data_IF_724769122283
#
_entry.id   IF_724769122283
#
_cell.length_a   1.000
_cell.length_b   1.000
_cell.length_c   1.000
_cell.angle_alpha   90.00
_cell.angle_beta   90.00
_cell.angle_gamma   90.00
#
_symmetry.space_group_name_H-M   'P 1'
#
loop_
_entity.id
_entity.type
_entity.pdbx_description
1 polymer ?
#
# COMPACT_ATOMS: atom_id res chain seq x y z
N UNK A 1 26.96 3.12 -13.44
CA UNK A 1 26.49 4.68 -13.93
C UNK A 1 25.83 5.52 -12.75
N UNK A 2 26.48 6.57 -12.44
CA UNK A 2 26.22 7.34 -11.32
C UNK A 2 25.00 7.99 -11.65
N UNK A 3 23.98 7.64 -11.41
CA UNK A 3 23.10 8.22 -12.03
C UNK A 3 21.23 8.03 -10.97
N UNK A 4 20.45 8.71 -10.95
CA UNK A 4 19.71 9.02 -10.03
C UNK A 4 18.16 8.60 -10.47
N UNK A 5 17.70 7.35 -9.95
CA UNK A 5 16.31 7.56 -10.66
C UNK A 5 14.86 8.41 -10.21
N UNK A 6 15.02 9.16 -9.53
CA UNK A 6 14.34 10.05 -8.76
C UNK A 6 14.07 10.93 -10.00
N UNK A 7 15.49 11.03 -10.90
CA UNK A 7 15.44 12.22 -12.61
C UNK A 7 15.06 11.56 -13.36
N UNK A 8 14.63 12.23 -14.07
CA UNK A 8 14.23 11.93 -15.41
C UNK A 8 14.85 11.85 -16.76
N UNK A 9 16.09 12.85 -16.55
CA UNK A 9 16.63 12.57 -17.74
C UNK A 9 17.70 11.23 -17.25
N UNK A 10 17.61 10.94 -15.93
CA UNK A 10 18.56 9.81 -15.86
C UNK A 10 17.92 8.26 -16.07
N UNK A 11 16.74 8.83 -15.29
CA UNK A 11 15.73 7.05 -15.93
C UNK A 11 15.78 6.86 -17.32
N UNK A 12 15.86 8.55 -18.03
CA UNK A 12 16.10 7.80 -19.36
C UNK A 12 17.32 7.07 -19.71
N UNK A 13 18.50 7.64 -19.17
CA UNK A 13 19.66 7.26 -19.69
C UNK A 13 19.95 5.86 -18.86
N UNK A 14 19.06 5.35 -17.95
CA UNK A 14 19.31 4.15 -17.37
C UNK A 14 18.66 2.89 -18.41
N UNK A 15 17.03 3.52 -18.40
CA UNK A 15 16.34 2.62 -19.89
C UNK A 15 16.78 2.28 -20.73
N UNK A 16 17.79 3.33 -21.70
CA UNK A 16 18.68 3.06 -22.97
C UNK A 16 19.40 2.00 -22.21
N UNK A 17 20.38 2.25 -21.54
CA UNK A 17 21.79 1.27 -21.16
C UNK A 17 20.87 -0.16 -20.87
N UNK A 18 19.53 -0.20 -20.44
CA UNK A 18 19.02 -1.34 -20.09
C UNK A 18 18.78 -1.92 -22.42
N UNK A 19 18.18 -1.34 -22.59
CA UNK A 19 18.03 -1.19 -24.10
C UNK A 19 18.84 -2.06 -24.98
N UNK A 20 20.70 -1.72 -24.80
CA UNK A 20 21.16 -1.51 -25.18
C UNK A 20 22.24 -2.74 -24.48
N UNK A 21 21.78 -3.51 -23.50
CA UNK A 21 22.54 -4.42 -22.54
C UNK A 21 21.17 -5.44 -22.81
N UNK A 22 20.24 -5.47 -23.26
CA UNK A 22 19.21 -6.48 -24.05
C UNK A 22 18.85 -6.58 -25.34
N UNK A 23 19.82 -5.80 -25.92
CA UNK A 23 20.04 -5.69 -27.47
C UNK A 23 18.63 -5.67 -28.32
N UNK A 24 18.22 -4.85 -27.59
CA UNK A 24 16.29 -4.44 -27.97
C UNK A 24 16.70 -3.80 -29.46
N UNK A 25 16.24 -3.62 -30.42
CA UNK A 25 15.77 -3.23 -32.02
C UNK A 25 14.47 -2.84 -32.27
N UNK A 26 14.32 -2.60 -33.24
CA UNK A 26 13.36 -2.13 -34.22
C UNK A 26 11.93 -3.16 -34.20
N UNK A 27 12.72 -4.37 -34.36
CA UNK A 27 11.45 -5.51 -34.05
C UNK A 27 10.99 -5.75 -32.54
N UNK A 28 10.99 -4.77 -31.25
CA UNK A 28 11.25 -4.96 -30.19
C UNK A 28 9.95 -5.81 -29.86
N UNK A 29 10.19 -6.06 -28.34
CA UNK A 29 9.00 -7.19 -27.51
C UNK A 29 9.20 -6.29 -26.25
N UNK A 30 8.08 -5.74 -26.14
CA UNK A 30 7.99 -5.00 -24.74
C UNK A 30 8.45 -5.62 -23.48
N UNK A 31 8.21 -4.91 -22.43
CA UNK A 31 9.11 -5.01 -21.46
C UNK A 31 8.63 -4.72 -20.33
N UNK A 32 8.19 -5.39 -19.45
CA UNK A 32 7.21 -5.07 -18.49
C UNK A 32 8.74 -4.53 -17.13
N UNK A 33 8.36 -3.63 -17.17
CA UNK A 33 9.10 -2.25 -15.66
C UNK A 33 8.37 -1.90 -14.47
N UNK A 34 8.92 -2.60 -13.03
CA UNK A 34 7.81 -2.42 -12.19
C UNK A 34 8.89 -1.61 -11.17
N UNK A 35 7.91 -0.67 -10.97
CA UNK A 35 8.61 0.01 -9.61
C UNK A 35 7.96 0.96 -8.70
N UNK A 36 8.31 1.98 -8.07
CA UNK A 36 7.34 3.01 -7.72
C UNK A 36 6.68 3.34 -8.04
N UNK A 37 5.73 4.81 -7.81
CA UNK A 37 5.07 5.71 -8.07
C UNK A 37 5.78 6.65 -8.96
N UNK A 38 7.55 7.20 -8.09
CA UNK A 38 7.89 8.17 -8.85
C UNK A 38 8.81 7.27 -10.47
N UNK A 39 9.09 6.31 -10.29
CA UNK A 39 9.70 5.29 -11.34
C UNK A 39 8.31 5.64 -12.75
N UNK A 40 7.31 5.31 -12.38
CA UNK A 40 6.16 4.87 -12.87
C UNK A 40 6.30 6.50 -13.92
N UNK A 41 6.16 7.58 -13.45
CA UNK A 41 6.27 8.82 -13.35
C UNK A 41 7.14 9.28 -14.08
N UNK A 42 8.58 8.76 -14.11
CA UNK A 42 9.66 9.35 -14.78
C UNK A 42 9.79 8.65 -16.11
N UNK A 43 9.42 7.16 -16.06
CA UNK A 43 8.77 6.73 -17.33
C UNK A 43 8.22 7.38 -18.73
N UNK A 44 6.70 7.65 -17.51
CA UNK A 44 6.16 8.08 -18.90
C UNK A 44 6.06 9.75 -19.08
N UNK A 45 7.36 10.17 -18.49
CA UNK A 45 7.59 11.75 -18.91
C UNK A 45 8.71 12.15 -19.17
N UNK A 46 9.02 10.71 -19.42
CA UNK A 46 10.31 10.46 -20.36
C UNK A 46 10.21 10.45 -21.86
N UNK A 47 9.22 9.21 -22.23
CA UNK A 47 8.35 9.13 -22.89
C UNK A 47 8.28 10.38 -23.76
N UNK A 48 7.25 11.39 -22.88
CA UNK A 48 6.96 12.82 -23.80
C UNK A 48 7.85 13.43 -24.08
N UNK A 49 9.26 13.75 -23.28
CA UNK A 49 9.89 14.14 -23.85
C UNK A 49 10.87 13.97 -25.09
N UNK A 50 10.80 12.84 -25.57
CA UNK A 50 11.10 12.01 -26.25
C UNK A 50 10.30 11.72 -27.78
N UNK A 51 8.87 12.21 -27.47
CA UNK A 51 7.70 12.22 -28.69
C UNK A 51 8.43 12.68 -30.29
N UNK A 52 9.45 12.99 -30.31
CA UNK A 52 10.20 13.94 -31.28
C UNK A 52 11.15 12.77 -32.26
N UNK A 53 12.03 11.57 -31.25
CA UNK A 53 12.62 10.92 -31.58
C UNK A 53 12.08 9.33 -32.77
N UNK A 54 13.01 9.06 -33.85
CA UNK A 54 12.08 8.00 -34.91
C UNK A 54 12.21 6.90 -34.45
N UNK A 55 13.46 6.49 -33.77
CA UNK A 55 13.82 5.29 -32.98
C UNK A 55 12.44 4.69 -31.90
N UNK A 56 12.21 3.50 -32.33
CA UNK A 56 10.93 2.92 -31.08
C UNK A 56 11.55 2.50 -29.08
N UNK A 57 13.13 2.27 -29.28
CA UNK A 57 14.05 2.18 -28.22
C UNK A 57 14.18 4.18 -27.93
N UNK A 58 14.13 4.84 -28.30
CA UNK A 58 14.70 6.30 -27.78
C UNK A 58 13.42 6.94 -27.64
N UNK A 59 12.13 6.18 -27.98
CA UNK A 59 10.93 6.62 -27.42
C UNK A 59 10.32 6.12 -26.53
N UNK A 60 11.22 5.05 -26.08
CA UNK A 60 10.59 4.25 -24.93
C UNK A 60 9.49 3.38 -24.64
N UNK A 61 9.05 3.48 -26.27
CA UNK A 61 7.99 2.43 -26.36
C UNK A 61 7.58 1.06 -25.63
N UNK A 62 8.67 0.28 -25.73
CA UNK A 62 9.18 -0.79 -24.91
C UNK A 62 9.11 -0.99 -23.39
N UNK A 63 9.20 -0.02 -23.31
CA UNK A 63 9.33 -0.11 -21.45
C UNK A 63 8.07 0.19 -20.48
N UNK A 64 7.43 -1.22 -20.59
CA UNK A 64 5.78 -0.73 -20.51
C UNK A 64 5.86 -0.57 -18.51
N UNK A 65 5.46 0.50 -18.19
CA UNK A 65 5.89 0.83 -16.53
C UNK A 65 4.27 0.27 -15.98
N UNK A 66 4.34 -0.26 -14.75
CA UNK A 66 3.18 -1.02 -13.99
C UNK A 66 4.03 -0.76 -12.31
N UNK A 67 3.35 0.28 -11.42
CA UNK A 67 3.21 0.48 -10.30
C UNK A 67 3.36 -0.95 -9.41
N UNK A 68 4.43 -0.80 -8.53
CA UNK A 68 4.91 -2.09 -7.60
C UNK A 68 3.83 -1.83 -6.56
N UNK A 69 3.07 -3.48 -6.07
CA UNK A 69 2.21 -3.11 -5.04
C UNK A 69 2.58 -3.49 -3.56
N UNK A 70 3.71 -2.77 -3.12
CA UNK A 70 4.64 -2.66 -2.23
C UNK A 70 3.83 -1.38 -1.58
N UNK A 71 4.25 -0.41 -2.51
CA UNK A 71 3.24 0.93 -1.95
C UNK A 71 1.94 0.98 -2.24
N UNK A 72 1.62 0.30 -3.36
CA UNK A 72 0.10 0.34 -3.34
C UNK A 72 -0.75 -0.41 -1.68
N UNK A 73 0.12 -1.06 -1.07
CA UNK A 73 -0.60 -1.96 -0.25
C UNK A 73 0.05 -0.81 1.31
N UNK A 74 0.88 0.09 1.27
CA UNK A 74 1.26 0.73 2.09
C UNK A 74 0.02 2.05 1.37
N UNK A 75 0.08 2.28 0.89
CA UNK A 75 -1.34 4.04 0.55
C UNK A 75 -2.23 3.31 0.66
N UNK A 76 -2.97 2.17 0.52
CA UNK A 76 -4.78 1.30 0.83
C UNK A 76 -4.22 1.46 2.49
N UNK A 77 -3.13 1.18 3.00
CA UNK A 77 -3.29 0.94 4.60
C UNK A 77 -3.23 2.42 5.24
N UNK A 78 -3.06 3.68 4.72
CA UNK A 78 -2.53 4.95 4.59
C UNK A 78 -3.99 5.79 4.87
N UNK A 79 -4.74 5.26 3.59
CA UNK A 79 -6.43 5.43 3.17
C UNK A 79 -7.24 5.05 4.01
N UNK A 80 -7.24 3.81 4.54
CA UNK A 80 -8.02 2.81 5.94
C UNK A 80 -8.24 3.90 7.03
N UNK A 81 -6.44 3.77 7.24
CA UNK A 81 -6.04 4.69 8.43
C UNK A 81 -6.81 5.74 8.62
N UNK A 82 -6.35 6.69 7.69
CA UNK A 82 -6.75 8.27 7.58
C UNK A 82 -8.30 7.99 7.95
N UNK A 83 -9.56 6.85 7.27
CA UNK A 83 -11.34 7.63 7.19
C UNK A 83 -11.17 6.81 8.17
N UNK A 84 -10.58 6.51 9.31
CA UNK A 84 -10.94 5.47 10.67
C UNK A 84 -10.39 6.19 12.02
N UNK A 85 -9.45 7.07 11.64
CA UNK A 85 -8.88 7.65 12.76
C UNK A 85 -9.12 8.15 13.51
N UNK A 86 -10.67 9.08 13.53
CA UNK A 86 -11.15 10.11 14.45
C UNK A 86 -10.31 10.45 15.54
N UNK A 87 -11.44 11.10 16.74
CA UNK A 87 -10.63 11.52 17.92
C UNK A 87 -10.17 10.17 18.61
N UNK A 88 -9.54 10.69 19.70
CA UNK A 88 -9.29 9.90 21.13
C UNK A 88 -10.14 9.30 22.06
N UNK A 89 -11.43 10.95 21.94
CA UNK A 89 -12.59 10.40 22.48
C UNK A 89 -13.28 9.82 21.83
N UNK A 90 -13.53 9.83 20.67
CA UNK A 90 -14.41 9.13 19.84
C UNK A 90 -14.70 7.97 19.93
N UNK A 91 -16.11 7.32 20.10
CA UNK A 91 -16.30 5.62 20.45
C UNK A 91 -15.71 5.06 18.93
N UNK A 92 -14.87 3.78 18.90
CA UNK A 92 -14.36 2.74 18.06
C UNK A 92 -13.70 3.69 17.15
N UNK A 93 -12.99 5.03 17.32
CA UNK A 93 -12.06 5.36 16.39
C UNK A 93 -10.75 4.81 16.37
N UNK A 94 -9.82 4.61 15.36
CA UNK A 94 -8.35 4.14 15.35
C UNK A 94 -8.01 4.66 16.25
N UNK A 95 -8.04 6.21 16.54
CA UNK A 95 -6.87 6.84 17.88
C UNK A 95 -7.43 6.43 19.18
N UNK A 96 -8.87 6.31 19.20
CA UNK A 96 -9.22 5.62 20.82
C UNK A 96 -8.59 4.28 20.88
N UNK A 97 -9.15 3.46 20.42
CA UNK A 97 -8.41 1.99 19.86
C UNK A 97 -6.40 2.15 20.50
N UNK A 98 -5.85 3.04 19.46
CA UNK A 98 -4.46 2.89 20.19
C UNK A 98 -4.16 3.69 21.74
N UNK A 99 -4.73 4.22 21.85
CA UNK A 99 -4.42 4.59 23.31
C UNK A 99 -4.92 3.91 24.11
N UNK A 100 -6.33 2.90 23.77
CA UNK A 100 -6.69 1.53 24.74
C UNK A 100 -5.72 0.26 24.67
N UNK A 101 -5.21 -0.04 23.62
CA UNK A 101 -3.96 -1.13 23.63
C UNK A 101 -2.54 -0.71 23.77
N UNK A 102 -2.58 0.66 23.78
CA UNK A 102 -0.92 1.24 24.20
C UNK A 102 -0.44 0.78 22.76
N UNK A 103 -0.52 1.25 21.92
CA UNK A 103 0.33 1.28 20.32
C UNK A 103 0.30 2.58 19.63
N UNK A 104 1.06 3.43 21.21
CA UNK A 104 1.39 4.66 20.55
C UNK A 104 2.14 5.20 19.45
N UNK A 105 3.42 3.89 18.93
CA UNK A 105 3.85 4.29 17.72
C UNK A 105 3.13 4.14 16.54
N UNK A 106 1.96 3.56 16.37
CA UNK A 106 0.57 4.08 15.55
C UNK A 106 0.63 5.02 15.30
N UNK A 107 0.77 6.28 13.73
CA UNK A 107 -0.12 7.32 13.64
C UNK A 107 -0.84 7.18 12.54
N UNK A 108 -1.48 8.38 12.14
CA UNK A 108 -2.75 8.44 11.17
C UNK A 108 -2.24 8.29 9.71
N UNK A 109 -0.27 8.70 9.61
CA UNK A 109 -0.01 8.98 8.18
C UNK A 109 1.21 7.54 7.91
N UNK A 110 0.87 6.90 8.85
CA UNK A 110 1.33 5.40 8.69
C UNK A 110 3.21 5.54 8.57
N UNK A 111 3.59 6.33 9.11
CA UNK A 111 5.23 6.43 8.80
C UNK A 111 5.88 5.38 8.84
N UNK A 112 5.73 4.73 9.97
CA UNK A 112 6.06 3.42 10.21
C UNK A 112 4.91 2.46 9.79
N UNK A 113 5.51 1.52 8.46
CA UNK A 113 4.81 0.89 7.64
C UNK A 113 3.70 -0.31 8.89
N UNK A 114 5.11 -1.15 9.02
CA UNK A 114 4.99 -2.07 10.09
C UNK A 114 4.55 -2.11 10.72
N UNK A 115 4.46 -0.93 12.33
CA UNK A 115 3.60 -0.92 13.38
C UNK A 115 2.26 -0.61 12.68
N UNK A 116 2.19 0.45 11.93
CA UNK A 116 0.42 0.94 11.34
C UNK A 116 -0.16 -0.27 10.59
N UNK A 117 0.92 -1.20 10.22
CA UNK A 117 0.01 -2.33 9.29
C UNK A 117 -0.19 -3.73 10.26
N UNK A 118 0.43 -3.97 11.29
CA UNK A 118 0.03 -5.11 12.53
C UNK A 118 -0.87 -4.17 13.71
N UNK A 119 -0.84 -2.81 13.86
CA UNK A 119 -2.19 -2.14 13.99
C UNK A 119 -3.21 -2.11 13.65
N UNK A 120 -3.34 -1.68 12.18
CA UNK A 120 -4.27 -1.52 11.75
C UNK A 120 -5.03 -3.33 11.38
N UNK A 121 -4.25 -4.73 11.30
CA UNK A 121 -4.56 -5.86 11.31
C UNK A 121 -5.23 -6.11 12.19
N UNK A 122 -4.30 -6.02 13.42
CA UNK A 122 -5.23 -6.35 15.02
C UNK A 122 -6.69 -5.67 15.45
N UNK A 123 -6.34 -4.23 14.73
CA UNK A 123 -7.43 -3.47 15.15
C UNK A 123 -9.14 -4.09 13.92
N UNK A 124 -8.87 -4.48 13.09
CA UNK A 124 -9.36 -4.95 11.53
C UNK A 124 -9.97 -6.29 12.51
N UNK A 125 -9.22 -7.51 12.74
CA UNK A 125 -9.40 -8.85 13.74
C UNK A 125 -10.38 -8.36 15.10
N UNK A 126 -10.25 -7.63 15.61
CA UNK A 126 -11.41 -7.25 17.10
C UNK A 126 -12.39 -6.83 16.89
N UNK A 127 -12.72 -5.78 15.56
CA UNK A 127 -13.59 -5.19 14.82
C UNK A 127 -14.87 -6.58 14.27
N UNK A 128 -14.03 -7.21 13.56
CA UNK A 128 -14.83 -8.51 13.09
C UNK A 128 -15.38 -9.34 14.43
N UNK A 129 -14.72 -9.67 15.04
CA UNK A 129 -15.16 -10.00 16.18
C UNK A 129 -16.43 -9.74 16.90
N UNK A 130 -15.76 -8.47 17.07
CA UNK A 130 -17.05 -7.84 18.47
C UNK A 130 -18.12 -7.80 17.22
N UNK A 131 -18.57 -7.45 15.70
CA UNK A 131 -19.52 -7.23 14.75
C UNK A 131 -20.56 -8.70 14.71
N UNK A 132 -19.63 -9.33 14.64
CA UNK A 132 -19.82 -10.80 14.67
C UNK A 132 -20.63 -11.00 15.99
N UNK A 133 -20.30 -10.94 16.83
CA UNK A 133 -20.52 -11.03 18.62
C UNK A 133 -22.24 -10.43 18.41
N UNK A 134 -22.11 -9.35 18.16
CA UNK A 134 -23.24 -8.53 18.03
C UNK A 134 -24.20 -9.15 16.89
N UNK A 135 -23.77 -9.07 15.59
CA UNK A 135 -24.86 -10.20 14.63
C UNK A 135 -25.02 -11.16 14.93
N UNK A 136 -24.63 -12.30 15.56
CA UNK A 136 -24.87 -13.26 15.87
C UNK A 136 -25.92 -13.41 17.14
N UNK A 137 -26.34 -12.12 17.92
CA UNK A 137 -26.94 -11.92 19.00
C UNK A 137 -26.62 -12.98 20.40
N UNK A 138 -25.06 -12.92 20.31
CA UNK A 138 -24.16 -13.34 22.05
C UNK A 138 -23.93 -12.79 22.52
N UNK A 139 -24.19 -13.16 23.71
CA UNK A 139 -23.90 -12.38 25.23
C UNK A 139 -22.38 -11.98 24.95
N UNK A 140 -21.56 -12.76 24.82
CA UNK A 140 -20.22 -12.90 24.87
C UNK A 140 -19.52 -13.26 23.69
N UNK A 141 -18.17 -12.90 23.25
CA UNK A 141 -17.43 -13.41 22.57
C UNK A 141 -16.65 -15.02 22.84
N UNK A 142 -16.72 -15.16 23.89
CA UNK A 142 -16.31 -16.56 24.40
C UNK A 142 -17.38 -17.90 23.89
N UNK A 143 -19.09 -17.37 24.30
CA UNK A 143 -20.14 -17.94 23.48
C UNK A 143 -19.91 -18.78 22.32
N UNK A 144 -19.70 -20.41 22.57
CA UNK A 144 -20.04 -20.53 20.81
C UNK A 144 -20.72 -20.81 20.03
N UNK A 145 -20.93 -20.23 18.84
CA UNK A 145 -21.84 -20.41 18.10
C UNK A 145 -21.80 -21.77 17.22
N UNK A 146 -22.91 -22.52 17.40
CA UNK A 146 -23.64 -23.67 16.83
C UNK A 146 -23.35 -23.62 14.88
N UNK A 147 -22.60 -23.82 14.41
CA UNK A 147 -22.73 -23.65 13.16
C UNK A 147 -22.87 -24.89 12.55
N UNK A 148 -23.97 -25.92 12.13
CA UNK A 148 -24.54 -27.29 11.75
C UNK A 148 -24.06 -27.15 10.16
N UNK A 149 -23.42 -26.65 9.27
CA UNK A 149 -23.21 -27.50 8.00
C UNK A 149 -22.33 -25.90 7.59
N UNK A 150 -21.05 -26.78 6.39
CA UNK A 150 -20.47 -25.59 5.65
C UNK A 150 -21.36 -24.53 4.98
N UNK A 151 -22.70 -25.20 4.34
CA UNK A 151 -23.91 -24.25 3.78
C UNK A 151 -23.96 -23.05 4.58
N UNK A 152 -24.93 -23.45 5.67
CA UNK A 152 -24.82 -22.58 6.88
C UNK A 152 -24.09 -21.45 7.19
N UNK A 153 -22.12 -21.96 7.61
CA UNK A 153 -21.41 -20.82 7.49
C UNK A 153 -21.71 -20.28 6.79
N UNK A 154 -21.34 -20.24 5.08
CA UNK A 154 -21.45 -19.38 3.83
C UNK A 154 -22.93 -18.39 3.80
N UNK A 155 -23.67 -19.20 3.76
CA UNK A 155 -25.27 -18.40 4.38
C UNK A 155 -25.33 -17.17 5.55
N UNK A 156 -24.79 -17.83 6.47
CA UNK A 156 -24.50 -16.20 7.81
C UNK A 156 -23.10 -15.44 6.91
N UNK A 157 -22.01 -15.87 6.91
CA UNK A 157 -20.61 -15.10 6.29
C UNK A 157 -21.40 -14.16 5.19
N UNK A 158 -22.24 -14.67 3.92
CA UNK A 158 -23.01 -13.82 3.31
C UNK A 158 -23.99 -12.95 3.76
N UNK A 159 -24.92 -13.41 4.68
CA UNK A 159 -25.57 -12.39 5.29
C UNK A 159 -24.79 -11.38 6.07
N UNK A 160 -23.88 -12.12 6.89
CA UNK A 160 -23.43 -10.79 7.71
C UNK A 160 -22.59 -9.44 6.88
N UNK A 161 -21.94 -10.15 5.76
CA UNK A 161 -21.17 -9.11 5.11
C UNK A 161 -22.15 -8.26 4.49
N UNK A 162 -23.37 -8.64 4.05
CA UNK A 162 -24.55 -7.93 3.15
C UNK A 162 -24.98 -6.71 3.79
N UNK A 163 -25.28 -7.15 5.30
CA UNK A 163 -25.90 -6.60 6.19
C UNK A 163 -25.52 -5.58 7.47
N UNK A 164 -23.95 -6.21 7.83
CA UNK A 164 -23.21 -5.37 8.73
C UNK A 164 -21.87 -4.98 7.81
N UNK A 165 -21.08 -5.60 6.92
CA UNK A 165 -19.65 -5.13 6.59
C UNK A 165 -20.48 -3.79 5.44
N UNK A 166 -20.92 -3.93 4.54
CA UNK A 166 -21.14 -3.26 3.38
C UNK A 166 -22.08 -2.22 4.02
N UNK A 167 -21.43 -1.08 4.68
CA UNK A 167 -22.36 0.17 4.78
C UNK A 167 -23.20 0.88 3.43
N UNK A 168 -24.37 0.62 3.79
CA UNK A 168 -25.83 1.37 3.25
C UNK A 168 -25.59 2.68 2.81
N UNK A 169 -26.45 3.33 2.40
CA UNK A 169 -26.78 4.37 1.99
C UNK A 169 -26.83 5.75 3.19
N UNK A 170 -25.28 5.92 3.12
CA UNK A 170 -25.94 7.27 4.52
C UNK A 170 -26.72 8.50 4.36
N UNK A 171 -27.14 8.80 5.65
CA UNK A 171 -28.08 9.66 5.95
C UNK A 171 -27.97 10.44 6.91
N UNK A 172 -28.58 11.90 6.89
CA UNK A 172 -27.94 12.66 7.75
C UNK A 172 -28.68 12.38 9.28
N UNK A 173 -30.15 11.34 9.49
CA UNK A 173 -30.09 10.75 10.93
C UNK A 173 -29.33 9.85 10.58
N UNK A 174 -28.11 9.22 10.19
CA UNK A 174 -27.95 8.25 10.23
C UNK A 174 -27.09 7.76 12.12
N UNK A 175 -26.66 6.89 12.53
CA UNK A 175 -25.64 6.81 13.53
C UNK A 175 -24.47 6.77 12.85
N UNK A 176 -24.23 7.76 13.05
CA UNK A 176 -22.77 7.94 12.58
C UNK A 176 -21.35 7.32 12.95
N UNK A 177 -21.48 7.26 14.52
CA UNK A 177 -20.34 6.53 15.23
C UNK A 177 -20.45 4.78 14.82
N UNK A 178 -21.73 3.99 14.52
CA UNK A 178 -22.70 3.02 13.90
C UNK A 178 -21.91 3.01 12.35
N UNK A 179 -21.97 4.13 11.67
CA UNK A 179 -21.88 4.06 10.53
C UNK A 179 -20.23 4.15 10.18
N UNK A 180 -19.44 4.85 10.76
CA UNK A 180 -17.98 4.50 10.42
C UNK A 180 -17.46 3.19 11.10
N UNK A 181 -17.97 2.86 11.93
CA UNK A 181 -17.56 1.32 12.42
C UNK A 181 -17.91 0.27 11.11
N UNK A 182 -19.01 0.54 10.92
CA UNK A 182 -19.13 -0.37 9.64
C UNK A 182 -18.48 -0.38 8.07
N UNK A 183 -17.69 0.45 8.06
CA UNK A 183 -16.89 1.40 7.16
C UNK A 183 -15.52 1.20 7.29
N UNK A 184 -15.02 1.25 8.46
CA UNK A 184 -13.99 0.24 9.44
C UNK A 184 -13.68 -1.19 9.29
N UNK A 185 -15.04 -1.88 8.84
CA UNK A 185 -15.26 -2.74 8.87
C UNK A 185 -15.19 -3.33 7.99
N UNK A 186 -15.56 -2.65 6.10
CA UNK A 186 -15.42 -3.03 5.10
C UNK A 186 -14.05 -2.49 4.69
N UNK A 187 -13.12 -1.51 4.90
CA UNK A 187 -12.09 -1.06 4.82
C UNK A 187 -10.56 -2.15 4.99
N UNK A 188 -11.18 -2.38 6.33
CA UNK A 188 -10.62 -3.83 7.52
C UNK A 188 -10.08 -4.98 6.43
N UNK A 189 -11.27 -5.41 5.71
CA UNK A 189 -12.07 -7.00 4.90
C UNK A 189 -10.88 -6.61 3.78
N UNK A 190 -11.61 -5.13 2.88
CA UNK A 190 -10.98 -5.00 1.96
C UNK A 190 -9.09 -5.10 1.96
N UNK A 191 -8.42 -4.58 3.03
CA UNK A 191 -7.21 -4.64 3.19
C UNK A 191 -6.68 -6.09 3.56
N UNK A 192 -6.90 -6.86 4.80
CA UNK A 192 -6.55 -7.79 4.62
C UNK A 192 -6.79 -8.81 3.74
N UNK A 193 -7.74 -8.73 2.68
CA UNK A 193 -8.16 -9.67 1.13
C UNK A 193 -6.65 -9.31 0.64
N UNK A 194 -6.33 -7.75 -0.17
CA UNK A 194 -5.36 -7.29 -0.20
C UNK A 194 -4.28 -7.97 -0.17
N UNK A 195 -3.69 -8.02 1.08
CA UNK A 195 -2.37 -8.86 2.08
C UNK A 195 -2.62 -10.11 1.33
N UNK A 196 -3.58 -10.67 1.63
CA UNK A 196 -3.77 -12.31 1.45
C UNK A 196 -3.66 -12.52 -0.34
N UNK A 197 -4.21 -11.87 -0.74
CA UNK A 197 -3.88 -11.94 -2.45
C UNK A 197 -2.28 -11.53 -2.83
N UNK A 198 -1.58 -10.88 -2.01
CA UNK A 198 0.07 -10.29 -2.64
C UNK A 198 0.54 -11.76 -2.24
N UNK A 199 0.38 -12.48 -0.28
CA UNK A 199 1.02 -13.12 0.24
C UNK A 199 0.39 -14.68 -1.00
N UNK A 200 -0.46 -15.01 -1.16
CA UNK A 200 -0.68 -16.34 -2.75
C UNK A 200 -0.87 -15.31 -3.51
N UNK A 201 -0.40 -14.72 -4.11
CA UNK A 201 0.30 -13.90 -5.97
C UNK A 201 -0.95 -14.16 -6.54
N UNK A 202 -1.93 -14.05 -6.17
CA UNK A 202 -3.23 -13.99 -6.53
C UNK A 202 -3.25 -12.78 -7.59
N UNK A 203 -2.40 -12.40 -8.71
CA UNK A 203 -2.50 -11.30 -9.55
C UNK A 203 -3.68 -10.26 -9.79
N UNK A 204 -4.95 -11.34 -9.83
CA UNK A 204 -6.23 -11.24 -10.84
C UNK A 204 -6.77 -10.44 -9.51
N UNK A 205 -6.41 -10.87 -8.40
CA UNK A 205 -7.34 -10.27 -7.08
C UNK A 205 -6.53 -9.26 -6.78
N UNK A 206 -5.72 -8.80 -7.10
CA UNK A 206 -4.73 -7.50 -6.78
C UNK A 206 -5.23 -6.96 -7.50
N UNK A 207 -5.71 -6.94 -9.14
CA UNK A 207 -5.84 -5.82 -9.89
C UNK A 207 -7.29 -5.74 -9.42
N UNK A 208 -8.09 -6.47 -9.01
CA UNK A 208 -9.60 -6.03 -8.52
C UNK A 208 -9.14 -5.11 -7.44
N UNK A 209 -8.56 -5.26 -6.80
CA UNK A 209 -8.02 -4.10 -5.11
C UNK A 209 -7.90 -2.92 -5.68
N UNK A 210 -6.96 -2.67 -7.28
CA UNK A 210 -6.46 -1.73 -7.59
C UNK A 210 -8.09 -0.84 -8.50
N UNK A 211 -9.16 -1.54 -8.76
CA UNK A 211 -10.50 -0.79 -9.12
C UNK A 211 -10.77 0.10 -8.07
N UNK A 212 -11.14 -0.64 -6.40
CA UNK A 212 -12.18 -1.08 -5.44
C UNK A 212 -11.08 0.59 -4.76
N UNK A 213 -9.76 0.26 -4.56
CA UNK A 213 -9.25 1.31 -3.88
C UNK A 213 -8.76 2.78 -4.72
N UNK A 214 -9.17 2.51 -6.17
CA UNK A 214 -8.86 4.13 -6.84
C UNK A 214 -9.95 4.88 -6.59
N UNK A 215 -11.15 4.19 -6.05
CA UNK A 215 -12.61 5.00 -6.09
C UNK A 215 -12.08 5.44 -4.33
N UNK A 216 -11.58 4.82 -3.56
CA UNK A 216 -11.37 5.02 -1.90
C UNK A 216 -9.96 6.34 -2.19
N UNK A 217 -9.14 6.16 -3.20
CA UNK A 217 -7.68 7.38 -3.29
C UNK A 217 -8.49 8.42 -3.90
N UNK A 218 -9.42 8.55 -4.71
CA UNK A 218 -10.25 9.58 -4.93
C UNK A 218 -10.84 10.11 -4.19
N UNK A 219 -11.75 9.71 -3.15
CA UNK A 219 -12.90 10.04 -1.96
C UNK A 219 -11.98 10.79 -1.25
N UNK A 220 -10.52 10.29 -0.81
CA UNK A 220 -9.58 10.70 0.41
C UNK A 220 -8.34 11.40 0.05
N UNK A 221 -8.47 12.42 -1.67
CA UNK A 221 -8.07 13.33 -2.16
C UNK A 221 -6.04 12.41 -2.38
N UNK A 222 -6.00 11.22 -1.95
CA UNK A 222 -5.23 10.61 -2.49
C UNK A 222 -4.70 10.78 -4.26
N UNK A 223 -4.57 11.60 -4.56
CA UNK A 223 -4.55 11.81 -6.16
C UNK A 223 -3.64 11.24 -6.74
N UNK A 224 -2.16 11.06 -6.19
CA UNK A 224 -0.92 10.40 -6.87
C UNK A 224 -1.35 8.87 -7.05
N UNK A 225 -1.58 8.22 -5.87
CA UNK A 225 -2.01 6.86 -6.17
C UNK A 225 -3.19 6.85 -7.12
N UNK A 226 -4.47 7.78 -6.60
CA UNK A 226 -5.53 7.62 -7.94
C UNK A 226 -5.16 8.05 -9.37
N UNK A 227 -4.26 8.57 -9.83
CA UNK A 227 -3.42 8.49 -11.18
C UNK A 227 -2.74 7.07 -11.09
N UNK A 228 -1.94 6.53 -10.24
CA UNK A 228 -1.36 5.28 -10.96
C UNK A 228 -2.36 4.19 -11.09
N UNK A 229 -3.73 4.34 -10.03
CA UNK A 229 -4.44 3.32 -10.05
C UNK A 229 -4.88 3.55 -11.87
N UNK A 230 -5.56 4.34 -12.39
CA UNK A 230 -6.06 4.99 -13.20
C UNK A 230 -4.97 4.92 -14.71
N UNK A 231 -3.98 4.93 -14.57
CA UNK A 231 -3.09 4.92 -15.81
C UNK A 231 -2.87 3.38 -15.86
N UNK A 232 -2.92 2.17 -14.58
CA UNK A 232 -2.62 0.85 -14.56
C UNK A 232 -3.68 -0.07 -15.05
N UNK A 233 -5.23 0.62 -15.17
CA UNK A 233 -6.23 0.21 -15.36
C UNK A 233 -6.65 0.50 -16.97
N UNK A 234 -6.38 1.61 -17.36
CA UNK A 234 -6.09 2.04 -18.37
C UNK A 234 -5.00 1.39 -19.18
N UNK A 235 -4.04 1.23 -18.81
CA UNK A 235 -3.33 0.14 -19.36
C UNK A 235 -3.63 -1.52 -20.08
N UNK A 236 -4.04 -1.96 -18.84
CA UNK A 236 -4.54 -3.08 -18.91
C UNK A 236 -5.34 -3.29 -19.71
N UNK A 237 -6.50 -2.77 -19.44
CA UNK A 237 -7.64 -2.33 -20.72
C UNK A 237 -7.20 -2.19 -21.99
N UNK A 238 -6.57 -1.21 -22.54
CA UNK A 238 -6.54 -0.38 -24.01
C UNK A 238 -5.35 -0.81 -24.40
N UNK A 239 -4.42 0.16 -23.71
CA UNK A 239 -2.61 0.36 -23.64
C UNK A 239 -1.84 -0.87 -24.50
N UNK A 240 -1.98 -1.95 -23.53
CA UNK A 240 -0.86 -3.29 -23.54
C UNK A 240 -1.54 -4.23 -24.15
N UNK A 241 -0.28 -4.53 -24.86
CA UNK A 241 -1.07 -6.05 -26.02
C UNK A 241 -1.67 -7.51 -24.76
N UNK A 242 -2.78 -8.25 -25.28
CA UNK A 242 -2.79 -8.83 -24.19
C UNK A 242 -1.65 -9.75 -23.64
N UNK A 243 -0.49 -10.07 -24.27
CA UNK A 243 0.37 -10.42 -23.85
C UNK A 243 0.96 -9.76 -22.23
N UNK A 244 1.27 -8.77 -22.77
CA UNK A 244 2.10 -7.83 -21.66
C UNK A 244 0.65 -7.69 -20.54
N UNK A 245 -0.23 -7.05 -20.90
CA UNK A 245 -1.69 -7.20 -19.85
C UNK A 245 -1.62 -8.54 -19.01
N UNK A 246 -1.23 -9.98 -19.46
CA UNK A 246 -1.08 -11.02 -18.39
C UNK A 246 -0.16 -11.14 -17.69
N UNK A 247 1.25 -10.60 -18.25
CA UNK A 247 2.56 -10.29 -17.48
C UNK A 247 2.30 -9.50 -16.34
N UNK A 248 1.76 -8.24 -16.41
CA UNK A 248 1.53 -7.31 -15.50
C UNK A 248 0.77 -7.76 -14.74
N UNK A 249 -0.21 -8.41 -14.87
CA UNK A 249 -1.41 -8.96 -14.03
C UNK A 249 -0.54 -10.49 -12.92
N UNK A 250 0.36 -11.57 -13.90
CA UNK A 250 0.34 -12.49 -13.26
C UNK A 250 1.95 -12.27 -12.35
N UNK A 251 2.78 -10.91 -12.90
CA UNK A 251 4.05 -11.19 -12.43
C UNK A 251 4.41 -9.80 -11.13
N UNK A 252 3.48 -9.57 -10.79
CA UNK A 252 3.37 -8.40 -9.67
C UNK A 252 4.00 -8.65 -8.50
N UNK A 253 4.03 -10.51 -7.93
CA UNK A 253 4.54 -10.79 -6.43
C UNK A 253 5.19 -12.12 -6.83
N UNK A 254 6.74 -12.24 -6.14
CA UNK A 254 7.42 -13.27 -5.74
C UNK A 254 7.58 -13.61 -4.41
N UNK A 255 7.86 -15.07 -4.85
CA UNK A 255 8.25 -16.18 -3.89
C UNK A 255 9.32 -16.69 -3.58
N UNK A 256 10.27 -15.96 -2.67
CA UNK A 256 11.82 -16.56 -2.92
C UNK A 256 11.96 -17.78 -1.84
N UNK A 257 11.18 -17.67 -1.17
CA UNK A 257 11.37 -19.08 0.02
C UNK A 257 10.41 -20.37 -0.27
N UNK A 258 9.72 -20.23 -1.44
CA UNK A 258 8.98 -21.21 -2.40
C UNK A 258 7.89 -21.88 -1.45
N UNK A 259 7.68 -21.48 -0.24
CA UNK A 259 6.44 -21.40 0.48
C UNK A 259 5.52 -21.18 0.27
N UNK A 260 4.32 -21.75 0.49
CA UNK A 260 2.53 -21.60 0.62
C UNK A 260 2.69 -19.76 1.53
N UNK A 261 1.49 -19.14 1.20
CA UNK A 261 1.62 -17.36 1.61
C UNK A 261 2.47 -16.98 1.83
N UNK A 262 4.14 -17.16 1.27
CA UNK A 262 4.88 -16.42 2.08
C UNK A 262 5.49 -15.30 0.37
N UNK A 263 4.23 -14.98 -0.29
CA UNK A 263 4.92 -14.30 -1.54
C UNK A 263 4.67 -12.78 -1.18
N UNK A 264 5.77 -12.01 -1.96
CA UNK A 264 5.64 -10.60 -1.66
C UNK A 264 5.48 -9.33 -2.69
N UNK A 265 5.29 -8.90 -2.57
CA UNK A 265 5.45 -7.59 -3.94
C UNK A 265 6.77 -7.33 -4.61
N UNK A 266 7.10 -7.32 -5.78
CA UNK A 266 8.11 -7.06 -6.73
C UNK A 266 8.78 -6.31 -6.23
N UNK A 267 8.48 -4.86 -6.35
CA UNK A 267 9.08 -3.80 -5.76
C UNK A 267 9.63 -3.81 -3.99
N UNK A 268 8.58 -5.08 -3.31
CA UNK A 268 9.05 -4.86 -1.75
C UNK A 268 10.74 -5.94 -1.88
N UNK A 269 10.94 -6.71 -3.05
CA UNK A 269 12.06 -7.42 -3.25
C UNK A 269 13.29 -6.88 -3.59
N UNK A 270 13.06 -5.68 -4.40
CA UNK A 270 14.03 -4.58 -4.94
C UNK A 270 14.21 -3.23 -3.45
N UNK A 271 14.13 -3.29 -2.86
CA UNK A 271 13.78 -2.42 -1.39
C UNK A 271 14.63 -3.59 -0.66
N UNK A 272 14.60 -4.74 -0.52
CA UNK A 272 15.07 -5.59 0.60
C UNK A 272 16.65 -5.53 -0.06
N UNK A 273 16.99 -5.63 -1.71
CA UNK A 273 17.95 -5.76 -2.32
C UNK A 273 18.70 -4.67 -1.96
N UNK A 274 18.49 -3.31 -1.83
CA UNK A 274 18.83 -1.95 -2.11
C UNK A 274 19.72 -1.78 -0.64
N UNK A 275 18.82 -2.31 0.59
CA UNK A 275 18.79 -2.42 2.04
C UNK A 275 20.42 -3.38 2.35
N UNK A 276 20.23 -4.63 1.87
CA UNK A 276 21.13 -5.27 1.75
C UNK A 276 22.90 -4.66 1.04
N UNK A 277 21.91 -4.18 -0.38
CA UNK A 277 23.44 -3.31 -0.91
C UNK A 277 24.14 -2.14 -0.13
N UNK A 278 22.94 -1.51 0.59
CA UNK A 278 23.69 -0.32 1.21
C UNK A 278 24.47 -0.94 2.40
N UNK A 279 23.62 -1.34 3.05
CA UNK A 279 24.11 -3.00 4.28
C UNK A 279 25.67 -2.75 4.64
N UNK A 280 25.90 -3.94 3.40
CA UNK A 280 26.80 -4.54 2.54
C UNK A 280 28.24 -3.15 2.95
N UNK A 281 27.78 -2.66 1.66
CA UNK A 281 28.57 -1.34 1.38
C UNK A 281 29.30 -0.29 3.03
N UNK A 282 28.34 -0.04 3.62
CA UNK A 282 28.69 0.53 4.77
C UNK A 282 29.97 -0.40 5.92
N UNK A 283 29.05 -1.57 5.88
CA UNK A 283 30.01 -2.89 6.12
C UNK A 283 31.68 -2.74 6.04
N UNK A 284 31.58 -2.57 4.78
CA UNK A 284 32.84 -2.72 3.88
C UNK A 284 34.21 -1.36 3.82
N UNK A 285 33.54 -0.65 4.31
CA UNK A 285 34.12 0.72 4.63
C UNK A 285 34.66 1.88 3.56
N UNK A 286 35.33 2.74 3.48
CA UNK A 286 35.74 3.71 3.15
C UNK A 286 36.71 3.59 1.58
N UNK A 287 36.54 2.47 1.45
CA UNK A 287 37.10 2.04 0.11
C UNK A 287 36.53 1.56 -1.07
N UNK A 288 35.85 1.56 -1.03
CA UNK A 288 34.65 1.39 -1.75
C UNK A 288 34.41 1.80 -3.38
N UNK A 289 35.09 1.02 -4.46
CA UNK A 289 34.96 1.91 -5.98
C UNK A 289 33.60 0.71 -6.50
N UNK A 290 33.00 1.68 -7.45
CA UNK A 290 31.86 1.23 -8.17
C UNK A 290 31.78 -0.20 -8.42
N UNK A 291 32.52 -0.72 -9.04
CA UNK A 291 33.08 -2.00 -9.20
C UNK A 291 33.08 -3.11 -8.27
N UNK A 292 33.05 -2.64 -6.87
CA UNK A 292 32.88 -3.61 -5.47
C UNK A 292 30.86 -3.56 -5.52
N UNK A 293 30.11 -2.67 -5.60
CA UNK A 293 28.87 -2.16 -5.40
C UNK A 293 28.03 -2.84 -6.45
N UNK A 294 28.64 -3.22 -7.47
CA UNK A 294 28.05 -4.12 -8.78
C UNK A 294 28.44 -5.40 -8.21
N UNK A 295 29.69 -6.17 -7.78
CA UNK A 295 29.76 -7.21 -8.05
C UNK A 295 28.68 -7.94 -6.60
N UNK A 296 28.99 -6.65 -5.41
CA UNK A 296 27.88 -6.79 -4.30
C UNK A 296 26.55 -7.39 -4.96
N UNK A 297 25.75 -6.12 -5.96
CA UNK A 297 24.62 -6.13 -6.13
C UNK A 297 24.15 -7.42 -7.17
N UNK A 298 24.82 -7.56 -7.95
CA UNK A 298 25.23 -9.10 -8.98
C UNK A 298 25.36 -10.32 -7.64
N UNK A 299 25.69 -10.30 -6.07
CA UNK A 299 25.69 -11.68 -5.61
C UNK A 299 25.01 -11.27 -4.20
N UNK A 300 23.85 -10.20 -4.38
CA UNK A 300 22.94 -9.86 -3.21
C UNK A 300 22.20 -10.84 -2.80
N UNK A 301 21.98 -12.12 -2.93
CA UNK A 301 21.34 -12.92 -2.41
C UNK A 301 22.34 -13.93 -1.90
N UNK A 302 23.66 -13.79 -2.49
CA UNK A 302 24.71 -14.34 -2.03
C UNK A 302 24.63 -14.05 -0.27
N UNK A 303 25.28 -12.72 -0.19
CA UNK A 303 25.33 -11.98 1.12
C UNK A 303 23.95 -12.15 2.08
N UNK A 304 22.88 -12.27 1.51
CA UNK A 304 21.63 -12.32 2.18
C UNK A 304 21.64 -13.78 2.91
N UNK A 305 22.01 -14.82 1.99
CA UNK A 305 22.13 -16.52 2.54
C UNK A 305 23.00 -16.88 3.91
N UNK A 306 24.23 -15.67 3.27
CA UNK A 306 25.37 -15.84 4.41
C UNK A 306 24.99 -15.14 5.49
N UNK A 307 24.48 -13.96 5.78
CA UNK A 307 23.68 -12.98 6.78
C UNK A 307 22.78 -14.07 7.62
N UNK A 308 21.65 -14.81 7.09
CA UNK A 308 21.45 -15.58 7.74
C UNK A 308 21.82 -17.13 8.27
N UNK A 309 22.66 -17.27 7.50
CA UNK A 309 23.28 -18.71 8.08
C UNK A 309 24.32 -18.33 9.15
N UNK A 310 25.15 -16.76 9.44
CA UNK A 310 25.82 -16.01 10.32
C UNK A 310 25.27 -16.11 11.45
N UNK A 311 23.68 -15.54 11.29
CA UNK A 311 23.05 -15.63 12.04
C UNK A 311 22.72 -16.86 12.98
N UNK A 312 22.30 -17.72 12.15
CA UNK A 312 21.48 -18.81 12.61
C UNK A 312 22.97 -19.40 13.90
N UNK A 313 24.14 -19.04 13.41
CA UNK A 313 25.39 -19.75 14.07
C UNK A 313 25.51 -19.00 15.54
N UNK A 314 25.47 -17.77 15.28
CA UNK A 314 25.65 -16.55 16.13
C UNK A 314 24.64 -16.45 16.81
N UNK A 315 23.63 -16.69 17.19
CA UNK A 315 21.95 -16.95 17.92
C UNK A 315 22.90 -16.99 19.44
N UNK A 316 23.07 -16.18 20.17
CA UNK A 316 22.93 -15.90 21.78
C UNK A 316 22.53 -14.44 21.55
N UNK A 317 21.28 -14.25 21.06
CA UNK A 317 20.39 -12.86 21.04
C UNK A 317 19.44 -13.13 22.24
N UNK A 318 19.17 -12.58 23.31
CA UNK A 318 18.71 -12.78 24.39
C UNK A 318 17.56 -11.41 24.14
N UNK A 319 17.51 -11.12 23.50
CA UNK A 319 16.66 -9.46 22.68
C UNK A 319 15.58 -10.59 21.73
N UNK A 320 14.90 -11.42 22.11
CA UNK A 320 13.01 -11.54 22.00
C UNK A 320 13.19 -9.93 22.57
N UNK A 321 12.90 -9.28 21.32
CA UNK A 321 11.30 -8.12 21.68
C UNK A 321 10.11 -8.70 21.88
N UNK A 322 9.84 -8.53 23.34
CA UNK A 322 8.77 -9.25 23.35
C UNK A 322 7.60 -8.81 21.90
N UNK A 323 6.98 -9.58 21.25
CA UNK A 323 6.42 -9.47 20.53
C UNK A 323 5.12 -9.77 21.03
N UNK A 324 4.33 -8.45 21.45
CA UNK A 324 3.16 -8.49 21.89
C UNK A 324 1.87 -9.17 21.12
N UNK A 325 1.64 -10.00 22.40
CA UNK A 325 1.01 -11.16 21.59
C UNK A 325 -0.62 -10.47 20.90
N UNK A 326 -0.69 -11.07 19.33
CA UNK A 326 -1.46 -10.19 18.96
C UNK A 326 -2.75 -10.80 19.23
N UNK A 327 -2.85 -11.62 19.68
CA UNK A 327 -4.04 -12.16 20.81
C UNK A 327 -4.99 -10.67 21.84
N UNK A 328 -3.84 -10.70 22.77
CA UNK A 328 -3.97 -9.79 23.89
C UNK A 328 -4.64 -8.06 23.27
N UNK A 329 -3.66 -7.96 22.11
CA UNK A 329 -4.39 -6.79 21.21
C UNK A 329 -5.83 -7.03 21.18
N UNK A 330 -5.90 -8.33 20.26
CA UNK A 330 -7.24 -8.23 19.01
C UNK A 330 -8.65 -8.31 20.48
N UNK A 331 -8.40 -9.29 21.29
CA UNK A 331 -9.27 -9.42 22.68
C UNK A 331 -9.74 -7.79 23.19
N UNK A 332 -8.35 -6.97 23.52
CA UNK A 332 -8.71 -5.42 23.43
C UNK A 332 -9.20 -5.00 22.93
N UNK A 333 -9.00 -5.12 21.93
CA UNK A 333 -10.12 -4.00 21.08
C UNK A 333 -11.51 -4.33 20.82
N UNK A 334 -11.87 -5.80 20.58
CA UNK A 334 -13.11 -6.15 20.33
C UNK A 334 -13.34 -5.53 22.15
N UNK A 335 -12.89 -5.91 23.30
CA UNK A 335 -13.56 -6.00 24.21
C UNK A 335 -13.74 -3.85 24.14
N UNK A 336 -12.58 -3.12 23.94
CA UNK A 336 -13.07 -1.82 24.01
C UNK A 336 -14.65 -1.59 23.18
N UNK A 337 -14.63 -2.21 21.59
CA UNK A 337 -15.80 -1.76 20.51
C UNK A 337 -16.93 -2.44 21.60
N UNK A 338 -17.17 -3.34 21.70
CA UNK A 338 -18.43 -3.54 22.48
C UNK A 338 -18.53 -3.30 23.73
N UNK A 339 -17.53 -2.42 24.00
CA UNK A 339 -18.06 -1.61 25.18
C UNK A 339 -18.51 -0.29 24.95
N UNK A 340 -18.38 0.14 24.03
CA UNK A 340 -18.74 1.68 23.31
C UNK A 340 -20.07 1.16 22.75
N UNK A 341 -20.58 0.25 22.34
CA UNK A 341 -21.90 -0.19 21.79
C UNK A 341 -21.65 0.00 20.05
N UNK A 342 -20.28 0.11 19.50
CA UNK A 342 -20.39 0.52 18.05
C UNK A 342 -21.53 0.56 17.18
N UNK A 343 -21.46 -1.52 17.36
CA UNK A 343 -22.46 -1.90 16.39
C UNK A 343 -24.02 -2.04 16.42
N UNK A 344 -24.22 -1.18 17.89
CA UNK A 344 -25.62 -1.08 18.12
C UNK A 344 -25.96 0.10 17.32
N UNK A 345 -26.70 0.26 16.61
CA UNK A 345 -27.84 1.30 16.28
C UNK A 345 -28.61 2.31 16.90
N UNK A 346 -28.01 3.42 17.82
CA UNK A 346 -28.58 4.55 18.37
C UNK A 346 -28.46 6.02 17.80
N UNK A 347 -29.64 6.13 17.50
CA UNK A 347 -30.31 7.28 16.92
C UNK A 347 -29.51 8.45 17.47
N UNK A 348 -29.17 9.30 16.27
CA UNK A 348 -28.58 10.69 17.49
C UNK A 348 -26.89 11.25 17.75
N UNK A 349 -26.36 9.68 17.59
CA UNK A 349 -25.02 9.64 17.60
C UNK A 349 -24.24 10.63 16.57
N UNK A 350 -23.88 11.76 16.62
CA UNK A 350 -22.90 12.43 15.86
C UNK A 350 -21.22 12.62 16.09
N UNK A 351 -20.23 12.51 14.88
CA UNK A 351 -19.21 12.85 15.08
C UNK A 351 -18.54 14.67 15.07
N UNK A 352 -17.61 14.99 15.40
CA UNK A 352 -17.13 15.97 15.49
C UNK A 352 -15.80 16.03 14.99
N UNK A 353 -15.19 16.45 14.09
CA UNK A 353 -15.87 16.90 12.59
C UNK A 353 -16.85 16.60 12.01
N UNK A 354 -17.74 16.32 10.97
CA UNK A 354 -18.68 15.22 10.46
C UNK A 354 -18.06 14.60 10.05
N UNK A 355 -17.99 12.65 9.64
CA UNK A 355 -17.68 12.11 9.18
C UNK A 355 -18.21 11.86 7.68
N UNK A 356 -17.27 12.44 6.38
CA UNK A 356 -18.01 12.10 5.49
C UNK A 356 -17.36 10.63 4.44
N UNK A 357 -18.35 9.97 4.08
CA UNK A 357 -18.34 8.83 3.46
C UNK A 357 -17.20 8.83 1.83
N UNK A 358 -15.99 8.82 1.95
CA UNK A 358 -14.55 8.66 0.84
C UNK A 358 -15.64 8.36 -0.52
N UNK A 359 -16.28 7.30 -0.04
CA UNK A 359 -17.08 6.81 -2.02
C UNK A 359 -18.00 7.87 -2.46
N UNK A 360 -18.62 8.34 -1.65
CA UNK A 360 -19.69 9.21 -1.91
C UNK A 360 -18.96 10.73 -2.59
N UNK A 361 -17.61 10.99 -2.03
CA UNK A 361 -17.00 12.13 -2.40
C UNK A 361 -15.80 11.65 -3.73
N UNK A 362 -15.98 10.90 -3.63
CA UNK A 362 -14.95 9.52 -5.30
C UNK A 362 -16.18 9.94 -6.29
N UNK A 363 -16.98 9.57 -6.04
CA UNK A 363 -18.83 9.69 -7.20
C UNK A 363 -18.56 10.63 -7.35
N UNK A 364 -18.26 12.11 -6.50
CA UNK A 364 -19.10 13.44 -6.99
C UNK A 364 -17.63 13.94 -7.59
N UNK A 365 -16.58 13.79 -7.08
CA UNK A 365 -15.15 13.92 -8.01
C UNK A 365 -15.47 13.50 -9.39
N UNK A 366 -15.69 12.27 -9.14
CA UNK A 366 -15.89 11.37 -10.92
C UNK A 366 -16.96 12.05 -12.03
N UNK A 367 -18.35 12.30 -11.24
CA UNK A 367 -19.76 13.08 -11.90
C UNK A 367 -19.02 14.72 -12.07
N UNK A 368 -17.80 15.53 -11.58
CA UNK A 368 -17.18 17.01 -11.89
C UNK A 368 -16.84 17.02 -12.79
N UNK A 369 -16.19 15.68 -13.27
CA UNK A 369 -15.28 15.32 -14.78
C UNK A 369 -13.79 16.08 -14.45
N UNK A 370 -13.58 17.31 -13.30
CA UNK A 370 -12.66 18.45 -13.11
C UNK A 370 -11.51 17.19 -12.86
N UNK A 371 -11.67 16.32 -11.95
CA UNK A 371 -10.20 15.31 -11.74
C UNK A 371 -10.10 14.38 -12.91
N UNK A 372 -10.98 14.05 -14.01
CA UNK A 372 -10.82 13.04 -15.15
C UNK A 372 -10.17 14.24 -16.14
N UNK A 373 -10.78 15.57 -16.58
CA UNK A 373 -10.19 16.38 -17.44
C UNK A 373 -8.50 16.76 -17.12
N UNK A 374 -8.59 17.30 -15.25
CA UNK A 374 -6.90 17.51 -14.99
C UNK A 374 -5.87 16.32 -15.46
N UNK A 375 -6.28 14.70 -15.19
CA UNK A 375 -6.00 13.51 -15.53
C UNK A 375 -5.25 13.54 -16.63
N UNK A 376 -6.08 13.42 -17.80
CA UNK A 376 -6.28 13.50 -19.25
C UNK A 376 -5.36 14.94 -19.92
N UNK A 377 -5.07 15.93 -18.97
CA UNK A 377 -3.86 17.16 -19.73
C UNK A 377 -3.00 17.14 -19.14
N UNK A 378 -2.68 16.40 -17.85
CA UNK A 378 -1.27 16.12 -17.34
C UNK A 378 -0.61 15.44 -17.89
N UNK A 379 -1.18 13.94 -18.38
CA UNK A 379 -0.26 14.00 -19.56
C UNK A 379 0.32 14.82 -20.88
N UNK A 380 -0.58 15.19 -20.88
CA UNK A 380 0.02 16.30 -21.88
C UNK A 380 0.98 17.45 -21.64
N UNK A 381 0.81 18.27 -20.37
CA UNK A 381 1.62 19.38 -19.87
C UNK A 381 3.13 18.93 -19.08
N UNK A 382 3.09 17.69 -18.70
CA UNK A 382 4.81 16.98 -18.54
C UNK A 382 5.31 16.80 -19.79
N UNK A 383 4.91 17.47 -21.00
CA UNK A 383 5.85 17.22 -22.14
C UNK A 383 6.34 18.56 -22.30
N UNK A 384 5.47 20.11 -21.64
CA UNK A 384 5.84 21.07 -22.33
C UNK A 384 7.03 22.29 -21.07
N UNK A 385 6.99 21.11 -19.96
CA UNK A 385 7.05 22.48 -18.73
C UNK A 385 8.45 22.46 -18.23
N UNK A 386 9.24 21.63 -19.15
CA UNK A 386 10.87 21.14 -19.12
C UNK A 386 11.86 21.96 -19.50
N UNK A 387 11.54 22.66 -20.83
CA UNK A 387 12.45 22.94 -22.01
C UNK A 387 13.25 24.54 -21.34
N UNK A 388 12.90 25.04 -20.38
CA UNK A 388 13.69 25.92 -19.84
C UNK A 388 14.06 25.80 -18.24
N UNK A 389 16.00 26.32 -17.59
CA UNK A 389 15.81 26.03 -16.48
C UNK A 389 15.20 27.76 -15.87
N UNK A 390 14.52 27.88 -14.68
CA UNK A 390 13.58 28.44 -14.06
C UNK A 390 14.75 29.80 -13.63
N UNK A 391 14.38 30.69 -14.83
CA UNK A 391 14.86 32.27 -14.35
C UNK A 391 13.81 32.46 -12.89
N UNK A 392 14.23 32.81 -12.00
CA UNK A 392 13.47 33.24 -11.17
C UNK A 392 12.84 34.28 -11.23
N UNK A 393 11.28 33.87 -10.83
CA UNK A 393 9.85 34.97 -10.68
C UNK A 393 10.00 35.37 -9.09
N UNK A 394 10.35 36.86 -9.53
CA UNK A 394 10.13 37.82 -7.96
C UNK A 394 7.81 37.60 -8.03
N UNK A 395 8.02 37.07 -6.76
CA UNK A 395 6.80 38.12 -5.99
C UNK A 395 5.06 38.25 -7.04
N UNK A 396 4.10 37.56 -6.51
CA UNK A 396 2.60 38.07 -6.61
C UNK A 396 1.76 36.71 -7.40
N UNK A 397 1.01 36.61 -6.25
CA UNK A 397 -0.64 36.24 -6.19
C UNK A 397 -1.00 34.98 -5.49
N UNK A 398 -1.10 35.33 -3.77
CA UNK A 398 -1.41 34.53 -2.56
C UNK A 398 -2.41 33.42 -3.19
N UNK A 399 -2.61 32.27 -2.61
CA UNK A 399 -3.52 31.52 -2.12
C UNK A 399 -2.61 30.30 -0.92
N UNK A 400 -2.49 30.43 -0.35
CA UNK A 400 -1.44 29.61 0.73
C UNK A 400 -1.89 28.23 1.00
N UNK A 401 -1.63 27.03 0.40
CA UNK A 401 -1.39 25.91 0.91
C UNK A 401 -0.04 25.75 1.51
N UNK A 402 0.12 25.82 2.85
CA UNK A 402 1.22 25.56 3.74
C UNK A 402 1.78 23.91 3.63
N UNK A 403 2.08 23.39 2.60
CA UNK A 403 3.17 22.40 2.59
C UNK A 403 4.95 22.82 2.80
N UNK A 404 5.20 23.74 4.02
CA UNK A 404 6.24 24.08 3.69
C UNK A 404 7.79 22.46 3.48
N UNK A 405 7.68 22.36 2.49
CA UNK A 405 9.38 22.00 2.22
C UNK A 405 10.81 22.47 3.27
N UNK A 406 10.38 22.18 4.29
CA UNK A 406 11.66 22.33 5.65
C UNK A 406 12.79 21.63 4.52
N UNK A 407 13.77 22.03 4.28
CA UNK A 407 14.70 21.54 4.14
C UNK A 407 15.47 21.12 5.38
N UNK A 408 15.40 19.76 5.07
CA UNK A 408 16.09 18.69 6.22
C UNK A 408 17.25 18.76 6.19
N UNK A 409 18.02 19.25 7.02
CA UNK A 409 19.33 19.17 7.22
C UNK A 409 19.55 17.67 7.10
N UNK A 410 20.67 17.14 6.57
CA UNK A 410 21.08 15.79 7.21
C UNK A 410 21.13 15.59 8.53
N UNK A 411 20.26 15.32 9.28
CA UNK A 411 20.97 14.84 10.39
C UNK A 411 20.79 12.79 10.05
N UNK A 412 21.60 12.52 10.28
CA UNK A 412 21.31 10.47 10.71
C UNK A 412 19.97 10.23 10.91
N UNK A 413 19.28 10.31 9.67
CA UNK A 413 17.77 9.38 10.76
C UNK A 413 18.22 8.13 11.16
N UNK A 414 18.23 7.08 12.00
CA UNK A 414 18.48 5.96 12.10
C UNK A 414 17.40 5.48 10.99
N UNK A 415 17.97 4.57 10.07
CA UNK A 415 17.48 3.71 9.07
C UNK A 415 16.46 2.74 10.48
N UNK A 416 15.09 2.51 10.23
CA UNK A 416 14.51 1.72 10.42
C UNK A 416 14.75 0.49 10.36
N UNK A 417 14.99 -0.34 11.70
CA UNK A 417 15.53 -1.54 11.85
C UNK A 417 14.57 -2.53 11.22
N UNK A 418 14.42 -3.07 9.98
CA UNK A 418 13.70 -4.08 9.41
C UNK A 418 14.29 -5.39 10.08
N UNK A 419 13.87 -6.68 10.68
CA UNK A 419 14.09 -7.18 11.51
C UNK A 419 12.89 -8.36 10.66
N UNK A 420 13.10 -9.63 9.78
CA UNK A 420 12.66 -10.31 9.52
C UNK A 420 11.78 -11.01 10.69
N UNK A 421 10.76 -10.71 11.04
CA UNK A 421 9.24 -11.41 11.64
C UNK A 421 9.15 -12.77 11.05
N UNK A 422 9.82 -13.59 11.29
CA UNK A 422 9.14 -15.00 10.77
C UNK A 422 7.74 -15.18 11.75
N UNK A 423 6.78 -14.78 10.46
CA UNK A 423 5.54 -14.78 10.89
C UNK A 423 4.54 -16.03 10.69
N UNK A 424 5.35 -16.94 11.56
CA UNK A 424 4.41 -18.02 11.85
C UNK A 424 3.11 -18.14 12.73
N UNK A 425 2.68 -16.62 13.23
CA UNK A 425 1.46 -16.98 14.15
C UNK A 425 0.03 -16.39 13.03
N UNK A 426 0.58 -16.31 11.92
CA UNK A 426 -1.35 -16.21 11.05
C UNK A 426 -1.99 -17.86 10.63
N UNK A 427 -1.14 -18.66 11.01
CA UNK A 427 -1.59 -19.79 10.51
C UNK A 427 -1.62 -20.76 11.65
N UNK A 428 -2.92 -20.43 12.67
CA UNK A 428 -3.65 -21.36 13.76
C UNK A 428 -4.94 -20.84 14.32
N UNK A 429 -6.02 -20.72 12.85
CA UNK A 429 -7.26 -21.12 13.00
C UNK A 429 -7.21 -22.58 12.42
N UNK A 430 -7.18 -23.77 13.53
CA UNK A 430 -7.71 -24.41 13.27
C UNK A 430 -8.42 -24.63 13.18
N UNK A 431 -9.54 -24.70 12.05
CA UNK A 431 -11.01 -24.85 11.66
C UNK A 431 -11.37 -26.80 12.47
N UNK A 432 -11.13 -27.03 13.85
CA UNK A 432 -11.64 -27.88 14.30
C UNK A 432 -13.37 -27.86 14.89
#
# INVERSE_FOLDING_TARGET
MDKDESKKDDTIQILLKFAEELQLSDNMKDQAVVGDQATCKNIRGGRGWREGEEDPVQLLQWAKESPGDFHFVWEALKTATLCCWGLATEAGSLSQIRVAINRMRADKECKNFQVSDEFFCHVSKGHILAALTVFLGLESPQESYNCTSPHDFDSIASKFVTEVVFPGQWTEDSDQVQTRARFMLYLGLLYLDLRTAVRYQMGEAVIQHWKVWFELFLGTKRNNYACEAANLLANLKADWSPYMAYIHTHNRCVNITGEEGKGKPIDMLGEHHNRTIKQTCRAAGGRLEFKHAQDISLSVQLFDAAKNFADSLCSKKTTHHTTTSAEVDIQSVMTTVLKHEVYHNKPGRSLNPEWLDPRAVARERLYDNKWLANFLTRGKQDISDDTEPPESPDADDGETDEDSAEQVEVRDEEDPEWEEIEDADLINLDLA
#
